data_IF_448589263424
#
_entry.id   IF_448589263424
#
_cell.length_a   1.000
_cell.length_b   1.000
_cell.length_c   1.000
_cell.angle_alpha   90.00
_cell.angle_beta   90.00
_cell.angle_gamma   90.00
#
_symmetry.space_group_name_H-M   'P 1'
#
loop_
_entity.id
_entity.type
_entity.pdbx_description
1 polymer ?
#
# COMPACT_ATOMS: atom_id res chain seq x y z
N UNK A 1 -4.79 26.92 1.23
CA UNK A 1 -5.00 25.75 0.43
C UNK A 1 -4.11 24.80 -0.09
N UNK A 2 -3.90 23.48 0.10
CA UNK A 2 -3.10 23.00 -0.40
C UNK A 2 -2.91 22.83 -1.64
N UNK A 3 -1.94 22.80 -2.79
CA UNK A 3 -2.06 22.71 -4.19
C UNK A 3 -2.25 20.76 -4.80
N UNK A 4 -2.99 20.48 -5.46
CA UNK A 4 -3.49 19.52 -6.04
C UNK A 4 -2.35 18.65 -6.22
N UNK A 5 -1.17 18.94 -6.37
CA UNK A 5 0.36 18.13 -6.14
C UNK A 5 1.15 17.76 -5.10
N UNK A 6 0.85 19.02 -4.55
CA UNK A 6 1.30 18.90 -2.61
C UNK A 6 0.63 17.80 -2.43
N UNK A 7 -0.86 17.71 -2.45
CA UNK A 7 -1.97 16.28 -2.12
C UNK A 7 -1.54 15.21 -2.71
N UNK A 8 -1.29 15.07 -3.71
CA UNK A 8 -0.58 14.07 -4.41
C UNK A 8 1.21 13.39 -3.51
N UNK A 9 1.69 14.41 -3.64
CA UNK A 9 2.85 13.72 -3.14
C UNK A 9 2.79 13.11 -1.57
N UNK A 10 2.10 13.60 -0.45
CA UNK A 10 1.67 13.18 0.84
C UNK A 10 0.57 12.45 0.68
N UNK A 11 0.02 11.68 -0.25
CA UNK A 11 -0.18 10.41 -0.40
C UNK A 11 -0.17 9.95 0.84
N UNK A 12 -0.90 8.95 1.69
CA UNK A 12 -0.16 7.94 2.79
C UNK A 12 0.97 6.67 1.50
N UNK A 13 1.40 5.76 2.02
CA UNK A 13 1.93 4.86 1.44
C UNK A 13 1.02 3.59 1.72
N UNK A 14 0.68 3.01 0.49
CA UNK A 14 -0.59 1.67 0.78
C UNK A 14 -0.04 0.83 1.90
N UNK A 15 -1.00 0.41 3.00
CA UNK A 15 -1.04 -0.64 4.08
C UNK A 15 -1.45 -1.88 3.78
N UNK A 16 -0.73 -2.69 4.40
CA UNK A 16 -1.47 -4.38 4.46
C UNK A 16 -2.36 -4.33 5.55
N UNK A 17 -4.05 -4.51 4.99
CA UNK A 17 -5.01 -5.11 5.75
C UNK A 17 -5.02 -5.96 7.33
N UNK A 18 -3.75 -6.63 6.80
CA UNK A 18 -3.45 -7.79 7.98
C UNK A 18 -2.72 -7.34 9.21
N UNK A 19 -1.56 -6.95 8.86
CA UNK A 19 -0.04 -6.43 9.29
C UNK A 19 0.27 -5.37 9.78
N UNK A 20 -0.43 -3.97 8.53
CA UNK A 20 -0.50 -2.72 8.67
C UNK A 20 0.54 -2.35 8.39
N UNK A 21 1.79 -3.35 8.40
CA UNK A 21 2.84 -2.62 7.38
C UNK A 21 2.76 -2.36 6.11
N UNK A 22 3.57 -0.86 6.04
CA UNK A 22 3.73 -0.49 4.14
C UNK A 22 3.56 -1.42 3.29
N UNK A 23 2.97 -1.70 2.51
CA UNK A 23 2.90 -2.26 0.93
C UNK A 23 4.43 -2.09 0.38
N UNK A 24 5.11 -2.27 -0.56
CA UNK A 24 5.89 -2.19 -1.50
C UNK A 24 4.80 -2.34 -2.76
N UNK A 25 5.22 -1.33 -3.36
CA UNK A 25 4.50 -1.12 -4.64
C UNK A 25 4.71 -2.69 -5.70
N UNK A 26 3.22 -2.86 -5.88
CA UNK A 26 2.93 -4.36 -6.85
C UNK A 26 2.56 -4.10 -7.79
N UNK A 27 2.91 -4.59 -8.66
CA UNK A 27 2.30 -4.37 -10.53
C UNK A 27 1.01 -5.11 -10.56
N UNK A 28 0.47 -5.88 -9.85
CA UNK A 28 -1.23 -6.30 -9.99
C UNK A 28 -1.96 -5.68 -8.86
N UNK A 29 -1.26 -4.42 -8.88
CA UNK A 29 -2.07 -3.35 -7.17
C UNK A 29 -3.59 -3.34 -6.55
N UNK A 30 -4.25 -4.71 -7.05
CA UNK A 30 -5.71 -4.89 -7.00
C UNK A 30 -5.60 -5.59 -5.29
N UNK A 31 -4.25 -6.46 -4.84
CA UNK A 31 -4.47 -6.38 -3.54
C UNK A 31 -4.37 -5.54 -2.23
N UNK A 32 -4.71 -6.23 -1.21
CA UNK A 32 -4.89 -5.23 0.26
C UNK A 32 -4.22 -5.77 0.97
N UNK A 33 -3.40 -7.68 0.39
CA UNK A 33 -2.29 -7.81 1.64
C UNK A 33 -1.31 -7.99 1.13
N UNK A 34 -0.13 -7.54 1.71
CA UNK A 34 1.70 -7.64 1.84
C UNK A 34 1.94 -9.05 1.08
N UNK A 35 3.15 -9.34 0.16
CA UNK A 35 3.64 -10.82 -0.18
C UNK A 35 3.86 -11.40 0.92
N UNK A 36 4.37 -11.20 2.23
CA UNK A 36 4.50 -11.77 3.34
C UNK A 36 3.25 -12.26 3.93
N UNK A 37 1.82 -11.72 4.03
CA UNK A 37 0.37 -11.96 4.13
C UNK A 37 -0.26 -12.90 3.03
N UNK A 38 -0.29 -12.72 1.78
CA UNK A 38 -0.86 -13.32 0.87
C UNK A 38 -0.05 -14.79 0.14
N UNK A 39 1.05 -14.76 0.84
CA UNK A 39 1.64 -16.52 0.80
C UNK A 39 1.15 -17.42 0.99
N UNK A 40 0.94 -18.04 0.00
CA UNK A 40 -0.34 -19.25 0.29
C UNK A 40 0.21 -20.49 0.83
N UNK A 41 1.75 -20.11 1.73
CA UNK A 41 2.54 -21.44 2.36
C UNK A 41 2.94 -20.73 3.96
N UNK A 42 1.68 -19.89 4.49
CA UNK A 42 1.86 -19.25 5.72
C UNK A 42 0.20 -19.40 6.60
#
# INVERSE_FOLDING_TARGET
>A
MMNVIEFFRNLPKKKCSKCGNEMIEKADCYGNLCDDCDHPAR
#
